data_IF_180516553846
#
_entry.id   IF_180516553846
#
_cell.length_a   1.000
_cell.length_b   1.000
_cell.length_c   1.000
_cell.angle_alpha   90.00
_cell.angle_beta   90.00
_cell.angle_gamma   90.00
#
_symmetry.space_group_name_H-M   'P 1'
#
loop_
_entity.id
_entity.type
_entity.pdbx_description
1 polymer ?
#
# COMPACT_ATOMS: atom_id res chain seq x y z
N UNK A 1 42.91 12.81 82.66
CA UNK A 1 44.12 13.83 82.67
C UNK A 1 43.43 14.77 80.83
N UNK A 2 43.31 15.67 81.20
CA UNK A 2 43.36 17.05 80.38
C UNK A 2 44.35 17.11 79.44
N UNK A 3 44.77 17.27 77.99
CA UNK A 3 44.48 18.73 77.45
C UNK A 3 43.89 18.79 76.10
N UNK A 4 43.46 19.87 75.86
CA UNK A 4 43.19 20.92 74.34
C UNK A 4 44.37 21.73 74.34
N UNK A 5 44.50 21.47 72.94
CA UNK A 5 44.49 22.91 72.10
C UNK A 5 43.71 22.55 71.03
N UNK A 6 43.29 23.23 69.93
CA UNK A 6 43.63 24.40 69.40
C UNK A 6 44.92 24.42 68.08
N UNK A 7 44.52 24.69 67.06
CA UNK A 7 44.47 25.82 65.80
C UNK A 7 45.22 25.13 64.51
N UNK A 8 44.12 25.06 62.91
CA UNK A 8 43.68 26.05 62.20
C UNK A 8 43.41 25.80 61.19
N UNK A 9 42.60 26.77 60.31
CA UNK A 9 41.78 26.32 59.49
C UNK A 9 43.20 27.18 58.06
N UNK A 10 42.68 26.12 56.64
CA UNK A 10 42.72 26.73 55.37
C UNK A 10 42.36 26.27 54.60
N UNK A 11 41.37 26.92 53.62
CA UNK A 11 40.52 26.50 52.56
C UNK A 11 41.26 25.72 51.11
N UNK A 12 40.10 24.63 50.69
CA UNK A 12 40.39 24.30 49.43
C UNK A 12 39.31 24.75 48.78
N UNK A 13 39.70 25.57 48.07
CA UNK A 13 37.90 25.56 47.37
C UNK A 13 38.28 24.80 46.52
N UNK A 14 36.70 24.46 46.18
CA UNK A 14 36.57 22.93 44.81
C UNK A 14 36.71 23.84 43.64
N UNK A 15 37.36 23.53 43.07
CA UNK A 15 37.42 23.76 41.37
C UNK A 15 36.10 23.31 40.84
N UNK A 16 35.43 23.71 40.34
CA UNK A 16 34.10 23.22 39.21
C UNK A 16 34.77 23.48 37.97
N UNK A 17 35.03 22.53 37.44
CA UNK A 17 35.67 22.61 35.91
C UNK A 17 34.18 22.42 35.47
N UNK A 18 34.07 23.77 35.13
CA UNK A 18 32.98 24.08 34.10
C UNK A 18 33.38 23.18 32.54
N UNK A 19 32.43 22.37 32.22
CA UNK A 19 32.68 21.73 31.08
C UNK A 19 31.86 22.80 29.98
N UNK A 20 32.76 22.56 28.59
CA UNK A 20 32.66 23.63 27.92
C UNK A 20 31.44 23.04 26.96
N UNK A 21 30.25 24.28 26.55
CA UNK A 21 29.47 23.83 25.89
C UNK A 21 29.72 22.72 24.65
N UNK A 22 28.81 21.90 24.46
CA UNK A 22 29.22 21.33 22.89
C UNK A 22 28.50 21.63 22.06
N UNK A 23 29.17 21.85 20.72
CA UNK A 23 28.90 23.14 19.69
C UNK A 23 27.71 22.19 19.51
N UNK A 24 26.14 23.01 19.80
CA UNK A 24 24.75 22.44 19.28
C UNK A 24 24.80 21.30 17.42
N UNK A 25 24.81 20.78 17.02
CA UNK A 25 24.72 19.87 15.83
C UNK A 25 23.50 20.67 15.67
N UNK A 26 24.11 20.21 13.63
CA UNK A 26 23.41 21.63 13.14
C UNK A 26 22.13 20.72 12.82
N UNK A 27 20.81 22.02 13.04
CA UNK A 27 19.95 21.74 13.03
C UNK A 27 19.61 20.98 11.43
N UNK A 28 19.51 19.52 11.18
CA UNK A 28 19.10 18.69 10.31
C UNK A 28 17.81 19.44 9.54
N UNK A 29 17.80 20.31 8.66
CA UNK A 29 16.93 20.45 7.82
C UNK A 29 16.93 19.78 6.50
N UNK A 30 16.36 18.97 6.98
CA UNK A 30 16.59 17.60 5.23
C UNK A 30 16.25 18.26 4.05
N UNK A 31 17.55 19.18 3.51
CA UNK A 31 17.08 19.10 2.55
C UNK A 31 17.16 17.99 1.68
N UNK A 32 15.70 18.10 0.90
CA UNK A 32 15.16 16.62 0.23
C UNK A 32 16.07 16.61 -1.17
N UNK A 33 16.63 15.06 -1.45
CA UNK A 33 17.45 14.82 -2.47
C UNK A 33 16.80 15.00 -3.53
N UNK A 34 17.21 15.22 -5.06
CA UNK A 34 16.84 15.27 -6.08
C UNK A 34 15.88 14.39 -6.40
N UNK A 35 16.10 13.13 -6.17
CA UNK A 35 14.81 12.13 -6.74
C UNK A 35 14.08 12.47 -5.76
N UNK A 36 13.61 12.73 -4.25
CA UNK A 36 12.81 12.98 -3.40
C UNK A 36 11.69 14.45 -3.94
N UNK A 37 13.08 15.85 -4.94
CA UNK A 37 12.15 17.24 -5.21
C UNK A 37 11.70 16.46 -6.50
N UNK A 38 12.30 15.63 -7.38
CA UNK A 38 11.83 14.90 -8.63
C UNK A 38 10.05 14.31 -8.06
N UNK A 39 10.29 13.24 -7.36
CA UNK A 39 9.21 12.51 -6.74
C UNK A 39 7.70 13.98 -6.36
N UNK A 40 8.59 14.52 -5.46
CA UNK A 40 7.50 15.58 -4.69
C UNK A 40 6.69 16.55 -6.05
N UNK A 41 7.40 16.67 -7.32
CA UNK A 41 6.93 17.87 -8.27
C UNK A 41 6.47 16.65 -9.22
N UNK A 42 6.46 15.27 -9.68
CA UNK A 42 5.71 14.58 -9.93
C UNK A 42 4.13 14.06 -9.42
N UNK A 43 4.28 14.36 -8.14
CA UNK A 43 3.31 14.40 -7.09
C UNK A 43 2.24 15.24 -7.23
N UNK A 44 2.90 16.69 -7.50
CA UNK A 44 2.21 17.65 -7.80
C UNK A 44 1.61 17.61 -9.01
N UNK A 45 2.16 17.10 -9.98
CA UNK A 45 1.70 17.30 -11.47
C UNK A 45 0.85 16.41 -11.70
N UNK A 46 0.57 15.06 -10.87
CA UNK A 46 -0.05 14.06 -10.94
C UNK A 46 -1.71 14.95 -10.34
N UNK A 47 -1.84 14.79 -8.77
CA UNK A 47 -2.65 16.24 -8.13
C UNK A 47 -3.14 17.13 -9.46
N UNK A 48 -2.48 18.34 -10.07
CA UNK A 48 -2.91 19.20 -10.92
C UNK A 48 -3.42 18.57 -11.97
N UNK A 49 -3.19 17.24 -12.40
CA UNK A 49 -3.78 16.29 -13.51
C UNK A 49 -5.02 16.03 -13.09
N UNK A 50 -5.16 15.15 -11.45
CA UNK A 50 -6.33 14.85 -10.87
C UNK A 50 -7.72 16.33 -10.70
N UNK A 51 -6.89 17.48 -10.34
CA UNK A 51 -8.29 18.37 -10.34
C UNK A 51 -8.59 18.89 -11.55
N UNK A 52 -7.99 18.92 -12.77
CA UNK A 52 -7.66 19.20 -14.42
C UNK A 52 -8.82 18.33 -14.74
N UNK A 53 -8.93 17.25 -14.47
CA UNK A 53 -9.85 15.92 -14.82
C UNK A 53 -11.42 16.31 -14.04
N UNK A 54 -10.85 16.83 -12.27
CA UNK A 54 -11.96 16.65 -11.55
C UNK A 54 -13.13 18.21 -12.37
N UNK A 55 -12.62 18.85 -13.45
CA UNK A 55 -13.20 19.68 -14.17
C UNK A 55 -13.42 19.17 -15.43
N UNK A 56 -13.66 17.92 -15.93
CA UNK A 56 -13.85 16.57 -16.74
C UNK A 56 -15.40 16.49 -16.02
N UNK A 57 -16.31 17.01 -16.62
CA UNK A 57 -17.89 16.94 -16.17
C UNK A 57 -17.89 15.48 -15.88
N UNK A 58 -18.59 15.25 -14.68
CA UNK A 58 -19.63 14.03 -14.36
C UNK A 58 -18.76 13.09 -13.31
N UNK A 59 -18.58 13.07 -12.43
CA UNK A 59 -19.49 11.62 -11.63
C UNK A 59 -20.34 11.65 -12.12
N UNK A 60 -20.35 10.61 -12.86
CA UNK A 60 -22.04 9.91 -13.63
C UNK A 60 -22.97 9.53 -12.65
N UNK A 61 -23.70 9.51 -12.98
CA UNK A 61 -25.37 8.96 -12.11
C UNK A 61 -25.08 7.25 -12.43
N UNK A 62 -24.45 7.36 -10.81
CA UNK A 62 -23.83 5.68 -10.28
C UNK A 62 -23.15 5.79 -9.38
N UNK A 63 -21.83 6.52 -9.35
CA UNK A 63 -21.21 6.21 -8.13
C UNK A 63 -21.40 7.26 -7.09
N UNK A 64 -22.26 7.14 -6.17
CA UNK A 64 -22.40 7.31 -4.77
C UNK A 64 -22.14 7.01 -3.69
N UNK A 65 -22.21 6.93 -2.37
CA UNK A 65 -21.55 6.39 -1.14
C UNK A 65 -22.28 5.26 -0.59
N UNK A 66 -23.89 5.26 -1.31
CA UNK A 66 -24.85 4.39 -1.48
C UNK A 66 -24.68 3.71 -2.14
N UNK A 67 -23.83 3.57 -3.41
CA UNK A 67 -23.47 2.30 -4.34
C UNK A 67 -22.50 2.13 -4.11
N UNK A 68 -21.42 2.38 -3.00
CA UNK A 68 -20.12 2.47 -3.52
C UNK A 68 -19.44 0.94 -2.87
N UNK A 69 -18.80 0.03 -3.85
CA UNK A 69 -18.34 -1.30 -3.27
C UNK A 69 -17.34 -1.06 -2.10
N UNK A 70 -17.60 -2.01 -0.75
CA UNK A 70 -16.58 -2.18 -0.11
C UNK A 70 -15.91 -3.09 -0.06
N UNK A 71 -14.06 -3.34 -0.45
CA UNK A 71 -13.51 -3.98 0.11
C UNK A 71 -12.83 -4.52 1.34
N UNK A 72 -12.65 -5.88 1.66
CA UNK A 72 -12.90 -6.34 3.22
C UNK A 72 -11.33 -7.41 3.16
N UNK A 73 -10.91 -6.62 4.24
CA UNK A 73 -9.99 -7.83 4.88
C UNK A 73 -10.35 -9.20 4.49
N UNK A 74 -9.58 -10.13 4.34
CA UNK A 74 -9.71 -11.51 3.76
C UNK A 74 -9.79 -12.01 5.32
N UNK A 75 -9.01 -11.67 5.94
CA UNK A 75 -9.26 -12.34 7.66
C UNK A 75 -10.53 -11.77 8.02
N UNK A 76 -11.66 -11.00 7.63
CA UNK A 76 -12.97 -10.00 8.39
C UNK A 76 -13.90 -11.03 7.23
N UNK A 77 -13.51 -11.39 6.99
CA UNK A 77 -14.46 -12.77 5.55
C UNK A 77 -15.06 -14.31 6.34
N UNK A 78 -15.99 -14.25 6.60
CA UNK A 78 -16.75 -15.42 6.47
C UNK A 78 -16.28 -16.84 5.95
N UNK A 79 -15.94 -18.09 6.31
CA UNK A 79 -15.70 -19.28 5.80
C UNK A 79 -16.38 -19.46 4.32
N UNK A 80 -17.35 -19.21 4.89
CA UNK A 80 -18.48 -18.99 3.56
C UNK A 80 -17.69 -18.20 2.26
N UNK A 81 -17.77 -17.09 2.90
CA UNK A 81 -17.39 -15.64 1.72
C UNK A 81 -16.32 -15.84 1.28
N UNK A 82 -15.14 -16.67 1.47
CA UNK A 82 -13.84 -17.12 1.38
C UNK A 82 -13.89 -18.78 0.67
N UNK A 83 -15.16 -19.40 1.08
CA UNK A 83 -15.11 -20.34 -0.24
C UNK A 83 -15.72 -19.81 -1.35
N UNK A 84 -16.57 -18.88 -1.14
CA UNK A 84 -17.19 -18.56 -2.89
C UNK A 84 -16.59 -17.85 -3.33
N UNK A 85 -15.59 -16.50 -2.83
CA UNK A 85 -14.09 -16.36 -3.68
C UNK A 85 -12.99 -17.37 -4.24
N UNK A 86 -13.02 -18.29 -3.48
CA UNK A 86 -12.17 -19.57 -4.06
C UNK A 86 -12.68 -20.34 -5.31
N UNK A 87 -14.10 -20.06 -5.12
CA UNK A 87 -15.31 -20.94 -6.11
C UNK A 87 -14.99 -20.19 -7.41
N UNK A 88 -14.83 -18.91 -7.55
CA UNK A 88 -15.31 -18.08 -8.46
C UNK A 88 -13.64 -17.98 -9.43
N UNK A 89 -12.60 -18.12 -8.06
CA UNK A 89 -11.16 -18.05 -8.45
C UNK A 89 -10.73 -19.02 -9.47
N UNK A 90 -11.02 -20.53 -9.37
CA UNK A 90 -10.84 -21.84 -9.61
C UNK A 90 -11.88 -22.02 -10.86
N UNK A 91 -13.36 -20.85 -10.77
CA UNK A 91 -14.20 -21.43 -12.18
C UNK A 91 -12.87 -20.68 -12.93
N UNK A 92 -12.26 -19.09 -12.85
CA UNK A 92 -11.50 -18.32 -13.88
C UNK A 92 -10.39 -19.21 -14.31
N UNK A 93 -9.80 -20.43 -13.37
CA UNK A 93 -8.94 -21.32 -13.88
C UNK A 93 -9.26 -22.69 -14.64
N UNK A 94 -10.83 -22.61 -14.92
CA UNK A 94 -10.95 -23.67 -15.67
C UNK A 94 -11.81 -23.29 -17.01
N UNK A 95 -12.05 -21.81 -16.81
CA UNK A 95 -12.86 -20.96 -18.03
C UNK A 95 -11.77 -21.11 -19.30
N UNK A 96 -12.38 -21.40 -20.66
CA UNK A 96 -11.16 -21.04 -21.46
C UNK A 96 -10.93 -19.85 -21.87
N UNK A 97 -9.24 -20.14 -22.42
CA UNK A 97 -9.21 -18.60 -22.61
C UNK A 97 -9.50 -18.01 -23.47
N UNK A 98 -9.87 -16.51 -23.49
CA UNK A 98 -10.14 -15.74 -24.50
C UNK A 98 -9.19 -15.53 -25.74
N UNK A 99 -8.04 -14.83 -24.95
CA UNK A 99 -6.62 -14.26 -25.74
C UNK A 99 -6.49 -15.29 -26.72
N UNK A 100 -6.17 -16.75 -26.17
CA UNK A 100 -6.12 -18.32 -27.21
C UNK A 100 -7.01 -18.49 -28.59
N UNK A 101 -8.58 -18.19 -27.78
CA UNK A 101 -9.49 -18.22 -28.97
C UNK A 101 -9.24 -17.14 -29.84
N UNK A 102 -9.38 -15.94 -29.71
CA UNK A 102 -9.28 -15.17 -30.46
C UNK A 102 -8.12 -14.96 -31.32
N UNK A 103 -6.99 -15.16 -30.88
CA UNK A 103 -5.36 -15.12 -31.51
C UNK A 103 -4.64 -16.61 -31.35
N UNK A 104 -4.61 -17.46 -31.58
CA UNK A 104 -3.93 -18.55 -31.17
C UNK A 104 -2.83 -18.62 -31.66
N UNK A 105 -1.90 -18.11 -32.64
CA UNK A 105 -1.16 -17.68 -33.08
C UNK A 105 0.17 -17.12 -32.00
N UNK A 106 -0.58 -15.97 -31.76
CA UNK A 106 0.27 -14.49 -30.38
C UNK A 106 0.10 -15.74 -29.16
N UNK A 107 -1.28 -16.64 -29.15
CA UNK A 107 -1.55 -16.86 -27.87
C UNK A 107 -1.56 -18.38 -27.81
N UNK A 108 -0.55 -19.36 -28.03
CA UNK A 108 -0.70 -20.51 -27.80
C UNK A 108 -0.95 -21.10 -27.27
N UNK A 109 -0.20 -21.09 -25.89
CA UNK A 109 0.13 -21.63 -24.26
C UNK A 109 -0.85 -21.01 -23.75
N UNK A 110 -1.79 -20.47 -23.65
CA UNK A 110 -2.98 -20.00 -22.77
C UNK A 110 -4.22 -20.81 -22.50
N UNK A 111 -4.26 -21.72 -21.78
CA UNK A 111 -5.50 -22.34 -21.61
C UNK A 111 -6.57 -21.98 -20.50
N UNK A 112 -6.43 -21.24 -19.70
CA UNK A 112 -7.52 -20.55 -18.65
C UNK A 112 -7.56 -18.90 -19.22
N UNK A 113 -9.11 -18.65 -18.56
CA UNK A 113 -9.10 -17.32 -18.32
C UNK A 113 -7.94 -16.19 -17.30
N UNK A 114 -7.85 -17.35 -16.64
CA UNK A 114 -6.58 -16.87 -15.25
C UNK A 114 -5.27 -16.38 -16.17
N UNK A 115 -5.33 -17.55 -17.22
CA UNK A 115 -3.68 -17.35 -18.21
C UNK A 115 -3.65 -15.86 -18.99
N UNK A 116 -5.31 -15.46 -19.70
CA UNK A 116 -5.15 -14.55 -19.98
C UNK A 116 -5.01 -13.03 -18.81
N UNK A 117 -5.19 -12.83 -17.87
CA UNK A 117 -4.86 -12.40 -17.11
C UNK A 117 -3.51 -11.80 -16.76
N UNK A 118 -2.46 -13.38 -16.30
CA UNK A 118 -1.16 -13.48 -16.44
C UNK A 118 -0.57 -12.67 -17.87
N UNK A 119 -0.77 -13.10 -18.86
CA UNK A 119 -0.47 -12.91 -20.03
C UNK A 119 -0.30 -11.47 -20.54
N UNK A 120 -1.58 -10.58 -20.30
CA UNK A 120 -1.62 -8.96 -20.49
C UNK A 120 -0.36 -8.51 -18.89
N UNK A 121 -0.27 -8.95 -17.76
CA UNK A 121 0.71 -8.51 -17.32
C UNK A 121 1.89 -8.49 -17.78
N UNK A 122 2.58 -10.10 -18.12
CA UNK A 122 3.21 -10.63 -18.36
C UNK A 122 4.02 -9.63 -19.86
N UNK A 123 2.94 -9.17 -20.93
CA UNK A 123 3.23 -8.18 -22.13
C UNK A 123 4.02 -6.98 -21.56
N UNK A 124 3.10 -6.57 -20.53
CA UNK A 124 3.29 -4.98 -20.59
C UNK A 124 4.02 -4.85 -18.98
N UNK A 125 4.83 -5.73 -18.88
CA UNK A 125 5.84 -5.94 -17.25
C UNK A 125 6.59 -4.69 -17.32
N UNK A 126 7.09 -4.67 -18.53
CA UNK A 126 8.44 -3.31 -18.56
C UNK A 126 7.85 -1.72 -18.66
N UNK A 127 6.63 -1.62 -19.18
CA UNK A 127 5.94 -0.58 -19.07
C UNK A 127 4.63 -0.05 -17.82
N UNK A 128 4.93 -1.36 -16.94
CA UNK A 128 3.63 -1.30 -15.91
C UNK A 128 4.38 -1.27 -14.60
N UNK A 129 5.84 -1.37 -14.41
CA UNK A 129 6.95 -1.14 -13.42
C UNK A 129 7.53 -0.59 -13.27
N UNK A 130 8.05 0.36 -11.99
CA UNK A 130 9.20 1.31 -11.79
C UNK A 130 8.50 2.52 -12.59
N UNK A 131 7.06 2.45 -13.16
CA UNK A 131 6.73 3.67 -13.88
C UNK A 131 5.59 4.78 -13.56
N UNK A 132 5.39 5.61 -13.77
CA UNK A 132 4.11 6.46 -12.89
C UNK A 132 2.74 5.66 -13.45
N UNK A 133 2.22 4.63 -14.07
CA UNK A 133 0.92 4.26 -14.34
C UNK A 133 0.95 3.15 -13.18
N UNK A 134 2.15 2.74 -12.93
CA UNK A 134 2.17 1.53 -12.42
C UNK A 134 0.82 1.26 -11.02
N UNK A 135 0.69 2.17 -10.01
CA UNK A 135 -0.58 2.26 -9.53
C UNK A 135 -1.76 1.83 -9.84
N UNK A 136 -2.15 3.03 -11.25
CA UNK A 136 -3.13 3.10 -11.68
C UNK A 136 -4.06 1.81 -12.39
N UNK A 137 -2.65 1.24 -13.16
CA UNK A 137 -2.48 0.29 -14.27
C UNK A 137 -2.92 -0.75 -13.44
N UNK A 138 -2.28 -1.13 -11.76
CA UNK A 138 -2.43 -2.04 -11.25
C UNK A 138 -3.98 -1.99 -10.42
N UNK A 139 -4.57 -0.67 -10.67
CA UNK A 139 -5.87 -0.69 -9.84
C UNK A 139 -6.84 -1.03 -10.51
N UNK A 140 -6.95 -0.87 -12.07
CA UNK A 140 -7.48 -1.07 -13.26
C UNK A 140 -7.24 -3.03 -13.25
N UNK A 141 -6.15 -3.10 -13.61
CA UNK A 141 -6.06 -4.74 -13.14
C UNK A 141 -6.69 -5.34 -12.24
N UNK A 142 -6.72 -5.10 -11.11
CA UNK A 142 -7.35 -5.86 -10.21
C UNK A 142 -9.10 -5.75 -10.29
N UNK A 143 -9.38 -4.45 -10.43
CA UNK A 143 -11.13 -4.12 -11.09
C UNK A 143 -11.17 -5.27 -11.97
N UNK A 144 -10.39 -4.92 -13.06
CA UNK A 144 -11.07 -5.93 -14.35
C UNK A 144 -11.20 -7.89 -13.70
N UNK A 145 -10.20 -8.11 -12.87
CA UNK A 145 -10.03 -8.86 -12.57
C UNK A 145 -11.66 -9.61 -11.57
N UNK A 146 -11.59 -8.62 -10.84
CA UNK A 146 -13.13 -8.52 -10.22
C UNK A 146 -14.36 -8.54 -10.91
N UNK A 147 -14.24 -7.99 -12.01
CA UNK A 147 -15.64 -7.97 -12.65
C UNK A 147 -15.09 -9.37 -13.65
N UNK A 148 -14.29 -9.75 -14.00
CA UNK A 148 -14.37 -11.48 -14.46
C UNK A 148 -15.37 -12.51 -13.26
N UNK A 149 -14.56 -12.54 -11.94
CA UNK A 149 -15.02 -12.83 -10.92
C UNK A 149 -16.30 -12.66 -11.01
N UNK A 150 -17.45 -11.77 -10.91
CA UNK A 150 -18.67 -11.54 -10.54
C UNK A 150 -19.11 -11.94 -11.92
N UNK A 151 -19.02 -11.30 -13.07
CA UNK A 151 -19.63 -11.37 -14.46
C UNK A 151 -19.60 -12.69 -14.96
N UNK A 152 -18.50 -13.49 -15.09
CA UNK A 152 -18.60 -14.59 -15.63
C UNK A 152 -18.46 -15.90 -14.53
N UNK A 153 -18.17 -15.72 -13.73
CA UNK A 153 -18.17 -16.49 -12.59
C UNK A 153 -19.57 -16.26 -11.19
N UNK A 154 -20.12 -15.62 -11.15
CA UNK A 154 -21.29 -15.49 -10.87
C UNK A 154 -20.83 -15.07 -9.50
N UNK A 155 -19.69 -14.52 -9.24
CA UNK A 155 -19.22 -14.27 -7.75
C UNK A 155 -20.14 -12.67 -7.53
N UNK A 156 -20.73 -12.64 -5.91
CA UNK A 156 -21.09 -11.63 -5.34
C UNK A 156 -20.48 -10.52 -4.75
N UNK A 157 -19.14 -11.35 -4.25
CA UNK A 157 -18.65 -10.63 -3.15
C UNK A 157 -17.91 -9.12 -4.00
N UNK A 158 -16.83 -8.49 -3.68
CA UNK A 158 -15.73 -7.95 -3.69
C UNK A 158 -14.66 -8.38 -3.47
N UNK A 159 -13.24 -7.98 -4.30
CA UNK A 159 -11.67 -8.41 -4.49
C UNK A 159 -11.49 -8.35 -3.01
N UNK A 160 -10.98 -9.12 -2.33
CA UNK A 160 -10.85 -9.19 -0.70
C UNK A 160 -9.73 -8.44 -0.68
N UNK A 161 -9.05 -7.33 0.25
CA UNK A 161 -7.54 -6.99 0.35
C UNK A 161 -6.64 -8.07 1.61
N UNK A 162 -5.49 -8.07 1.22
CA UNK A 162 -4.99 -9.30 2.48
C UNK A 162 -3.84 -8.09 2.67
N UNK A 163 -3.93 -7.48 4.28
CA UNK A 163 -3.42 -6.64 5.55
C UNK A 163 -2.57 -7.63 6.16
N UNK A 164 -1.24 -7.77 5.88
CA UNK A 164 -0.61 -8.76 6.56
C UNK A 164 -1.07 -8.01 7.80
N UNK A 165 -1.04 -7.51 8.60
CA UNK A 165 -1.25 -6.71 9.90
C UNK A 165 -2.06 -7.53 10.45
N UNK A 166 -3.31 -8.16 10.56
CA UNK A 166 -3.94 -8.29 11.20
C UNK A 166 -3.74 -9.85 11.29
N UNK A 167 -2.56 -10.61 11.15
CA UNK A 167 -2.29 -12.40 11.57
C UNK A 167 -2.04 -11.88 12.81
N UNK A 168 -1.26 -11.20 13.63
CA UNK A 168 -0.53 -10.47 14.88
C UNK A 168 -1.34 -9.57 15.45
N UNK A 169 -2.67 -9.84 15.40
CA UNK A 169 -3.87 -8.75 16.55
C UNK A 169 -3.56 -9.74 17.53
N UNK A 170 -3.30 -9.49 18.74
CA UNK A 170 -3.61 -10.35 19.82
C UNK A 170 -4.88 -9.83 20.09
N UNK A 171 -6.05 -10.43 20.61
CA UNK A 171 -7.07 -10.54 21.10
C UNK A 171 -7.78 -9.33 21.75
N UNK A 172 -6.83 -8.52 22.25
CA UNK A 172 -7.46 -7.66 22.94
C UNK A 172 -8.25 -6.25 22.94
N UNK A 173 -7.91 -5.87 21.13
CA UNK A 173 -8.38 -5.23 20.69
C UNK A 173 -9.71 -4.93 19.53
N UNK A 174 -10.59 -5.85 20.09
CA UNK A 174 -12.14 -6.07 19.91
C UNK A 174 -13.12 -6.33 20.39
N UNK A 175 -12.45 -5.15 21.72
CA UNK A 175 -14.33 -5.18 22.82
C UNK A 175 -13.50 -3.81 24.00
N UNK A 176 -12.97 -2.63 22.78
CA UNK A 176 -12.86 -1.21 23.43
C UNK A 176 -14.04 -0.39 22.88
#
# INVERSE_FOLDING_TARGET
MRPSPLIVALGLGATFAFGAPSPAAPEESQSLSEAERLLLDLNAQATSALEESEGLEKRTEGCSIFKASVRRDWALLTKTERRDYIKAAKCLYTAPSILHKTDPVTYPGLRSRYDDFVAVHLEQTLSIHGTGNFLTWHRYYVWAYEQALRNECGYKGYQPVSHDRCRNLPELLLTL
#
